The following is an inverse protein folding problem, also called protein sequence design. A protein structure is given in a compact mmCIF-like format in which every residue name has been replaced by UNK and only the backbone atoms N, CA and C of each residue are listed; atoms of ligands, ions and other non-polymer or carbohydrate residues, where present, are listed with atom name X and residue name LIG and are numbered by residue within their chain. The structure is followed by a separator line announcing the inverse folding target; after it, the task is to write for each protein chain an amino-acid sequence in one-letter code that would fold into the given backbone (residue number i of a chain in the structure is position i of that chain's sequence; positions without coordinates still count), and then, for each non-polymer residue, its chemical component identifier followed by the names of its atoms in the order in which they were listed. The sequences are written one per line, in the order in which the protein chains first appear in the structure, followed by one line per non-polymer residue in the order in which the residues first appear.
data_IF_829566155278
#
_entry.id   IF_829566155278
#
_cell.length_a   1.000
_cell.length_b   1.000
_cell.length_c   1.000
_cell.angle_alpha   90.00
_cell.angle_beta   90.00
_cell.angle_gamma   90.00
#
_symmetry.space_group_name_H-M   'P 1'
#
loop_
_entity.id
_entity.type
_entity.pdbx_description
1 polymer ?
#
# COMPACT_ATOMS: atom_id res chain seq x y z
N UNK A 1 22.30 -33.92 -44.59
CA UNK A 1 21.98 -32.45 -45.06
C UNK A 1 20.67 -32.87 -45.56
N UNK A 2 19.62 -32.28 -44.36
CA UNK A 2 18.10 -32.22 -44.92
C UNK A 2 17.99 -30.12 -44.08
N UNK A 3 17.60 -29.98 -45.42
CA UNK A 3 17.65 -28.62 -45.66
C UNK A 3 16.53 -27.85 -44.61
N UNK A 4 16.54 -27.29 -43.34
CA UNK A 4 15.89 -26.51 -42.65
C UNK A 4 15.22 -25.01 -43.24
N UNK A 5 14.13 -25.66 -43.92
CA UNK A 5 13.21 -24.51 -44.82
C UNK A 5 12.86 -23.28 -44.21
N UNK A 6 13.15 -22.25 -43.92
CA UNK A 6 11.92 -20.97 -43.81
C UNK A 6 11.19 -20.74 -42.32
N UNK A 7 12.28 -19.55 -41.79
CA UNK A 7 12.20 -19.22 -40.40
C UNK A 7 10.75 -18.59 -40.69
N UNK A 8 10.01 -18.77 -39.70
CA UNK A 8 8.52 -18.36 -39.63
C UNK A 8 8.92 -16.54 -38.77
N UNK A 9 9.01 -16.15 -39.47
CA UNK A 9 9.11 -14.15 -39.31
C UNK A 9 7.53 -14.01 -38.10
N UNK A 10 7.55 -14.24 -37.11
CA UNK A 10 6.42 -14.00 -36.79
C UNK A 10 5.95 -12.63 -36.79
N UNK A 11 4.99 -11.97 -37.79
CA UNK A 11 4.28 -10.71 -37.74
C UNK A 11 3.31 -11.08 -37.23
N UNK A 12 3.71 -9.14 -36.09
CA UNK A 12 2.88 -8.71 -34.91
C UNK A 12 1.57 -8.86 -35.71
N UNK A 13 0.48 -9.65 -35.40
CA UNK A 13 -0.84 -9.52 -35.72
C UNK A 13 -1.43 -10.81 -36.19
N UNK A 14 -0.67 -11.85 -35.94
CA UNK A 14 -1.55 -13.52 -36.42
C UNK A 14 -2.02 -13.39 -34.90
N UNK A 15 -3.20 -13.80 -34.70
CA UNK A 15 -4.04 -14.40 -34.01
C UNK A 15 -4.10 -15.77 -33.51
N UNK A 16 -3.18 -15.65 -32.32
CA UNK A 16 -3.17 -17.00 -31.67
C UNK A 16 -4.35 -17.89 -31.66
N UNK A 17 -3.85 -18.86 -32.58
CA UNK A 17 -5.54 -19.59 -32.43
C UNK A 17 -5.29 -21.09 -31.34
N UNK A 18 -5.75 -21.54 -30.81
CA UNK A 18 -5.60 -22.75 -29.66
C UNK A 18 -5.91 -24.06 -30.82
N UNK A 19 -6.35 -24.44 -31.99
CA UNK A 19 -6.08 -25.43 -32.63
C UNK A 19 -5.00 -25.16 -33.44
N UNK A 20 -4.19 -24.66 -33.40
CA UNK A 20 -2.84 -24.66 -34.60
C UNK A 20 -1.65 -24.96 -33.29
N UNK A 21 -1.76 -25.29 -32.00
CA UNK A 21 -0.45 -25.74 -31.00
C UNK A 21 -0.22 -27.38 -31.32
N UNK A 22 0.54 -27.83 -30.93
CA UNK A 22 1.45 -28.92 -30.79
C UNK A 22 0.52 -29.56 -29.52
N UNK A 23 -0.23 -30.59 -29.52
CA UNK A 23 -0.18 -31.06 -28.29
C UNK A 23 0.22 -32.06 -27.98
N UNK A 24 0.40 -32.98 -26.89
CA UNK A 24 1.42 -33.84 -26.45
C UNK A 24 0.05 -35.00 -26.11
N UNK A 25 0.31 -36.32 -25.85
CA UNK A 25 -0.50 -37.42 -25.36
C UNK A 25 -0.66 -36.84 -23.82
N UNK A 26 -1.42 -37.15 -23.35
CA UNK A 26 -1.61 -37.46 -22.24
C UNK A 26 -2.18 -38.74 -21.64
N UNK A 27 -1.90 -39.43 -20.11
CA UNK A 27 -2.71 -40.25 -19.93
C UNK A 27 -3.39 -40.53 -18.40
N UNK A 28 -4.82 -41.23 -18.03
CA UNK A 28 -5.16 -41.32 -17.16
C UNK A 28 -4.40 -41.32 -15.83
N UNK A 29 -4.02 -40.83 -14.68
CA UNK A 29 -3.42 -41.34 -13.24
C UNK A 29 -3.49 -42.31 -12.85
N UNK A 30 -3.18 -43.06 -12.18
CA UNK A 30 -3.49 -44.60 -11.89
C UNK A 30 -4.01 -43.62 -9.93
N UNK A 31 -5.14 -44.10 -9.51
CA UNK A 31 -6.03 -43.61 -8.49
C UNK A 31 -5.08 -43.88 -7.47
N UNK A 32 -4.97 -42.40 -6.89
CA UNK A 32 -4.10 -42.39 -5.59
C UNK A 32 -5.21 -42.76 -4.71
N UNK A 33 -4.21 -43.39 -3.13
CA UNK A 33 -5.02 -43.67 -2.33
C UNK A 33 -5.42 -42.76 -1.27
N UNK A 34 -4.79 -41.82 -1.44
CA UNK A 34 -4.74 -40.04 -0.99
C UNK A 34 -5.92 -39.04 -0.87
N UNK A 35 -6.24 -38.40 -0.05
CA UNK A 35 -7.24 -37.33 0.24
C UNK A 35 -7.79 -37.06 -1.28
N UNK A 36 -9.22 -37.23 -1.22
CA UNK A 36 -9.89 -36.59 -2.85
C UNK A 36 -10.12 -35.04 -2.73
N UNK A 37 -8.96 -33.92 -2.38
CA UNK A 37 -9.36 -32.42 -2.25
C UNK A 37 -8.18 -32.18 -2.82
N UNK A 38 -7.64 -32.51 -4.06
CA UNK A 38 -6.75 -32.29 -4.71
C UNK A 38 -7.15 -33.39 -6.16
N UNK A 39 -6.60 -32.43 -7.62
CA UNK A 39 -6.80 -32.75 -9.00
C UNK A 39 -5.33 -33.98 -8.78
N UNK A 40 -5.48 -35.19 -9.45
CA UNK A 40 -4.19 -36.48 -9.31
C UNK A 40 -4.50 -36.46 -11.28
N UNK A 41 -4.63 -35.94 -11.89
CA UNK A 41 -5.48 -36.92 -13.30
C UNK A 41 -5.72 -37.97 -13.13
N UNK A 42 -6.25 -38.83 -12.16
CA UNK A 42 -6.90 -39.58 -12.22
C UNK A 42 -8.29 -39.89 -12.23
N UNK A 43 -9.05 -40.63 -12.23
CA UNK A 43 -10.73 -40.60 -13.04
C UNK A 43 -11.67 -40.03 -11.78
N UNK A 44 -11.02 -39.97 -10.51
CA UNK A 44 -12.14 -39.10 -9.46
C UNK A 44 -11.64 -37.62 -9.49
N UNK A 45 -12.75 -36.77 -9.35
CA UNK A 45 -12.53 -35.64 -9.42
C UNK A 45 -12.65 -35.47 -8.05
N UNK A 46 -12.06 -34.51 -7.62
CA UNK A 46 -12.03 -33.79 -5.97
C UNK A 46 -13.80 -33.56 -5.47
N UNK A 47 -13.96 -33.49 -4.30
CA UNK A 47 -14.89 -33.18 -3.97
C UNK A 47 -14.88 -31.59 -3.79
N UNK A 48 -16.08 -31.43 -4.27
CA UNK A 48 -16.46 -29.51 -4.32
C UNK A 48 -16.49 -29.09 -2.84
N UNK A 49 -17.07 -29.48 -1.72
CA UNK A 49 -17.31 -29.52 -0.68
C UNK A 49 -15.57 -28.91 0.02
N UNK A 50 -14.98 -30.06 0.09
CA UNK A 50 -13.72 -29.42 0.65
C UNK A 50 -12.50 -28.52 -0.35
N UNK A 51 -13.27 -28.53 -1.94
CA UNK A 51 -12.38 -27.39 -2.72
C UNK A 51 -12.87 -26.19 -2.09
N UNK A 52 -14.02 -25.57 -1.78
CA UNK A 52 -14.61 -24.90 -1.02
C UNK A 52 -14.10 -24.59 0.07
N UNK A 53 -13.43 -25.55 1.43
CA UNK A 53 -13.58 -25.25 2.45
C UNK A 53 -11.61 -25.15 1.76
N UNK A 54 -10.97 -25.36 1.39
CA UNK A 54 -9.48 -25.40 1.05
C UNK A 54 -9.48 -23.95 0.54
N UNK A 55 -10.36 -23.67 -0.28
CA UNK A 55 -9.98 -22.03 -0.99
C UNK A 55 -10.34 -21.00 0.24
N UNK A 56 -11.27 -21.03 0.64
CA UNK A 56 -11.94 -20.46 2.09
C UNK A 56 -10.46 -20.13 3.24
N UNK A 57 -10.17 -21.10 3.22
CA UNK A 57 -9.03 -21.00 4.41
C UNK A 57 -7.87 -20.57 4.12
N UNK A 58 -7.69 -20.82 2.68
CA UNK A 58 -6.33 -20.20 2.16
C UNK A 58 -6.11 -18.44 1.63
N UNK A 59 -7.94 -18.13 1.48
CA UNK A 59 -8.22 -16.71 1.59
C UNK A 59 -8.09 -15.99 2.86
N UNK A 60 -8.19 -16.55 3.72
CA UNK A 60 -8.01 -16.31 4.88
C UNK A 60 -6.83 -16.49 5.43
N UNK A 61 -5.85 -17.73 5.21
CA UNK A 61 -4.38 -17.46 5.43
C UNK A 61 -3.76 -16.10 4.94
N UNK A 62 -4.33 -16.15 3.12
CA UNK A 62 -3.36 -14.49 2.74
C UNK A 62 -3.80 -13.53 3.10
N UNK A 63 -5.12 -13.31 3.77
CA UNK A 63 -5.33 -12.22 4.26
C UNK A 63 -5.04 -12.16 5.75
N UNK A 64 -4.99 -12.60 6.74
CA UNK A 64 -4.21 -12.78 7.90
C UNK A 64 -2.45 -12.58 7.82
N UNK A 65 -2.23 -12.54 7.03
CA UNK A 65 -0.52 -13.17 6.55
C UNK A 65 0.06 -11.34 6.11
N UNK A 66 -0.37 -10.80 5.12
CA UNK A 66 -0.19 -10.23 4.08
C UNK A 66 -0.50 -8.59 4.86
N UNK A 67 -1.40 -8.36 5.73
CA UNK A 67 -1.39 -6.86 5.86
C UNK A 67 -0.24 -6.51 7.43
N UNK A 68 -0.14 -5.91 7.67
CA UNK A 68 0.24 -4.99 8.97
C UNK A 68 -0.12 -5.15 10.26
N UNK A 69 -2.13 -4.40 10.02
CA UNK A 69 -2.94 -5.15 10.88
C UNK A 69 -4.12 -5.24 10.27
N UNK A 70 -4.50 -6.45 9.12
CA UNK A 70 -5.61 -7.01 8.63
C UNK A 70 -7.52 -6.43 9.70
N UNK A 71 -8.00 -5.98 9.44
CA UNK A 71 -9.07 -5.83 9.93
C UNK A 71 -9.44 -7.11 10.04
N UNK A 72 -10.16 -7.92 11.46
CA UNK A 72 -10.51 -9.48 11.53
C UNK A 72 -11.17 -9.80 9.87
N UNK A 73 -10.77 -10.95 9.90
CA UNK A 73 -11.03 -11.67 8.55
C UNK A 73 -12.84 -11.16 8.57
N UNK A 74 -13.43 -11.71 9.58
CA UNK A 74 -15.29 -11.75 9.25
C UNK A 74 -15.52 -9.96 9.31
N UNK A 75 -14.92 -9.12 9.62
CA UNK A 75 -15.05 -7.97 8.98
C UNK A 75 -14.86 -7.34 7.52
N UNK A 76 -13.64 -7.62 6.93
CA UNK A 76 -13.50 -7.96 5.52
C UNK A 76 -14.87 -8.68 4.89
N UNK A 77 -14.96 -10.14 5.23
CA UNK A 77 -15.46 -10.74 4.62
C UNK A 77 -17.23 -10.02 4.31
N UNK A 78 -17.63 -9.51 5.50
CA UNK A 78 -18.68 -9.05 5.79
C UNK A 78 -18.96 -7.83 4.93
N UNK A 79 -17.80 -6.46 4.49
CA UNK A 79 -17.81 -5.93 3.52
C UNK A 79 -17.70 -6.49 1.70
N UNK A 80 -17.48 -7.06 1.80
CA UNK A 80 -17.74 -8.09 0.58
C UNK A 80 -18.77 -8.39 0.36
N UNK A 81 -19.33 -8.93 1.44
CA UNK A 81 -21.06 -9.66 0.69
C UNK A 81 -22.03 -8.25 0.67
N UNK A 82 -21.76 -7.01 1.53
CA UNK A 82 -22.18 -5.90 1.06
C UNK A 82 -21.94 -5.36 0.13
N UNK A 83 -20.76 -5.38 -0.38
CA UNK A 83 -20.75 -4.62 -1.97
C UNK A 83 -21.08 -5.82 -2.65
N UNK A 84 -21.06 -7.29 -2.52
CA UNK A 84 -21.72 -8.29 -3.58
C UNK A 84 -22.82 -7.88 -3.19
N UNK A 85 -23.85 -7.15 -2.73
CA UNK A 85 -25.01 -7.75 -2.52
C UNK A 85 -25.61 -6.54 -3.19
N UNK A 86 -25.07 -5.54 -3.20
CA UNK A 86 -25.28 -4.26 -3.90
C UNK A 86 -24.69 -4.68 -5.69
N UNK A 87 -23.91 -4.99 -6.15
CA UNK A 87 -23.68 -5.32 -7.34
C UNK A 87 -24.38 -6.42 -7.97
N UNK A 88 -24.54 -7.65 -7.16
CA UNK A 88 -25.74 -8.49 -7.26
C UNK A 88 -24.81 -9.59 -8.43
N UNK A 89 -23.41 -9.53 -8.97
CA UNK A 89 -22.73 -10.86 -9.04
C UNK A 89 -20.81 -10.62 -8.88
N UNK A 90 -20.38 -11.62 -8.93
CA UNK A 90 -18.98 -11.59 -8.88
C UNK A 90 -18.53 -10.95 -10.07
N UNK A 91 -18.91 -11.09 -11.04
CA UNK A 91 -18.61 -10.42 -12.32
C UNK A 91 -18.61 -9.01 -12.95
N UNK A 92 -19.60 -8.41 -12.12
CA UNK A 92 -19.78 -6.89 -11.99
C UNK A 92 -19.07 -6.09 -10.48
N UNK A 93 -18.81 -7.07 -9.94
CA UNK A 93 -18.10 -6.78 -8.79
C UNK A 93 -16.54 -6.65 -9.25
N UNK A 94 -16.17 -7.75 -10.10
CA UNK A 94 -15.04 -7.43 -10.94
C UNK A 94 -14.77 -6.37 -11.72
N UNK A 95 -15.21 -6.01 -12.27
CA UNK A 95 -15.40 -4.78 -13.61
C UNK A 95 -15.58 -3.65 -13.17
N UNK A 96 -16.44 -3.39 -11.62
CA UNK A 96 -16.47 -2.34 -11.05
C UNK A 96 -15.07 -2.11 -10.26
N UNK A 97 -14.34 -2.62 -9.42
CA UNK A 97 -13.09 -3.10 -9.14
C UNK A 97 -11.98 -2.46 -10.01
N UNK A 98 -11.90 -3.26 -11.39
CA UNK A 98 -11.26 -2.66 -12.29
C UNK A 98 -11.79 -1.06 -13.03
N UNK A 99 -12.64 -0.79 -13.20
CA UNK A 99 -13.12 0.26 -13.07
C UNK A 99 -12.59 1.47 -12.31
N UNK A 100 -12.56 1.22 -11.01
CA UNK A 100 -12.14 2.18 -10.03
C UNK A 100 -10.54 2.23 -10.26
N UNK A 101 -9.75 1.36 -10.54
CA UNK A 101 -8.36 1.04 -10.67
C UNK A 101 -7.96 2.01 -11.73
N UNK A 102 -8.68 1.67 -13.35
CA UNK A 102 -8.43 2.58 -14.51
C UNK A 102 -8.84 3.85 -14.36
N UNK A 103 -9.59 4.62 -13.55
CA UNK A 103 -10.00 5.70 -13.13
C UNK A 103 -8.70 6.01 -12.56
N UNK A 104 -8.37 5.53 -11.40
CA UNK A 104 -7.15 6.18 -10.50
C UNK A 104 -5.68 6.46 -11.28
N UNK A 105 -5.81 5.20 -12.10
CA UNK A 105 -4.84 5.15 -13.09
C UNK A 105 -4.95 6.85 -14.21
N UNK A 106 -5.79 6.63 -14.62
CA UNK A 106 -6.43 8.13 -15.64
C UNK A 106 -6.04 9.02 -14.77
N UNK A 107 -6.62 9.48 -14.28
CA UNK A 107 -6.68 10.09 -12.64
C UNK A 107 -4.84 10.83 -12.67
N UNK A 108 -4.38 9.79 -12.45
CA UNK A 108 -2.92 10.38 -11.89
C UNK A 108 -1.97 10.62 -13.24
N UNK A 109 -2.51 10.01 -14.45
CA UNK A 109 -1.67 10.05 -15.55
C UNK A 109 -2.02 11.94 -16.06
N UNK A 110 -3.15 12.12 -15.81
CA UNK A 110 -3.92 13.84 -16.17
C UNK A 110 -3.22 14.70 -15.33
N UNK A 111 -2.94 13.97 -14.02
CA UNK A 111 -2.12 14.93 -12.88
C UNK A 111 -0.68 15.55 -12.71
N UNK A 112 -0.21 14.15 -13.55
CA UNK A 112 1.57 13.70 -13.84
C UNK A 112 1.54 15.34 -15.18
N UNK A 113 0.37 15.10 -15.94
CA UNK A 113 0.75 16.11 -17.54
C UNK A 113 0.40 17.31 -17.02
N UNK A 114 -0.27 17.42 -15.78
CA UNK A 114 -0.62 18.72 -15.64
C UNK A 114 0.46 19.16 -14.70
N UNK A 115 0.84 18.80 -14.12
CA UNK A 115 2.35 19.03 -13.17
C UNK A 115 3.37 19.18 -14.25
N UNK A 116 3.59 18.30 -15.27
CA UNK A 116 4.41 18.79 -16.24
C UNK A 116 4.15 19.97 -17.11
N UNK A 117 3.01 20.35 -17.97
CA UNK A 117 2.83 21.42 -18.57
C UNK A 117 2.86 22.85 -17.42
N UNK A 118 2.65 22.50 -15.90
CA UNK A 118 2.74 23.91 -15.16
C UNK A 118 4.33 23.95 -14.81
N UNK A 119 4.45 22.84 -15.07
CA UNK A 119 6.67 23.05 -15.17
C UNK A 119 7.09 23.55 -16.23
N UNK A 120 6.83 23.18 -17.31
CA UNK A 120 7.09 23.67 -18.75
C UNK A 120 6.78 25.52 -18.82
N UNK A 121 5.24 25.40 -18.04
CA UNK A 121 4.98 27.03 -18.63
C UNK A 121 5.34 27.88 -17.54
N UNK A 122 6.21 27.19 -16.43
CA UNK A 122 7.31 28.24 -15.84
C UNK A 122 8.21 28.11 -15.71
N UNK A 123 8.83 27.59 -17.39
CA UNK A 123 10.47 27.59 -17.56
C UNK A 123 10.11 28.81 -18.99
N UNK A 124 8.89 29.04 -19.61
CA UNK A 124 9.39 30.60 -19.88
C UNK A 124 9.71 31.61 -19.29
N UNK A 125 11.67 32.03 -19.13
CA UNK A 125 12.07 32.63 -18.79
C UNK A 125 11.82 33.99 -18.92
N UNK A 126 11.52 35.19 -18.57
CA UNK A 126 11.15 36.25 -18.55
C UNK A 126 12.89 36.75 -19.05
N UNK A 127 13.05 37.95 -20.00
CA UNK A 127 14.34 38.57 -20.60
C UNK A 127 14.27 39.27 -20.17
N UNK A 128 13.25 39.90 -18.76
CA UNK A 128 12.93 40.98 -18.08
C UNK A 128 13.59 41.19 -16.53
N UNK A 129 14.00 41.83 -16.50
CA UNK A 129 14.65 42.11 -15.07
C UNK A 129 13.17 42.91 -14.38
N UNK A 130 12.81 42.27 -12.88
CA UNK A 130 11.75 42.76 -12.31
C UNK A 130 10.15 41.80 -12.31
N UNK A 131 10.27 41.00 -13.02
CA UNK A 131 8.88 39.78 -12.75
C UNK A 131 9.11 38.91 -11.57
N UNK A 132 8.37 39.25 -10.42
CA UNK A 132 8.26 37.85 -9.95
C UNK A 132 7.00 37.26 -10.12
N UNK A 133 7.17 35.66 -10.49
CA UNK A 133 6.06 35.10 -10.80
C UNK A 133 5.21 34.69 -9.32
N UNK A 134 4.58 35.45 -8.63
CA UNK A 134 3.91 35.34 -7.46
C UNK A 134 2.58 34.37 -7.39
N UNK A 135 2.73 33.62 -8.36
CA UNK A 135 0.75 32.59 -8.35
C UNK A 135 1.49 30.90 -8.95
N UNK A 136 2.44 30.62 -8.79
CA UNK A 136 2.55 29.49 -9.60
C UNK A 136 2.87 28.31 -8.18
N UNK A 137 3.40 28.65 -7.07
CA UNK A 137 3.88 27.73 -6.31
C UNK A 137 2.77 26.79 -5.69
N UNK A 138 1.54 27.57 -5.31
CA UNK A 138 0.57 26.80 -4.60
C UNK A 138 -0.01 25.84 -5.62
N UNK A 139 -0.60 26.24 -6.76
CA UNK A 139 -0.88 24.95 -7.30
C UNK A 139 0.17 23.82 -7.96
N UNK A 140 1.28 23.56 -7.89
CA UNK A 140 2.12 23.28 -8.52
C UNK A 140 2.18 21.64 -6.79
N UNK A 141 2.59 23.04 -5.62
CA UNK A 141 2.26 22.23 -4.27
C UNK A 141 0.96 21.66 -4.14
N UNK A 142 0.22 21.84 -4.35
CA UNK A 142 -1.70 21.35 -4.09
C UNK A 142 -1.63 19.88 -5.19
N UNK A 143 -1.01 19.84 -6.28
CA UNK A 143 -1.10 18.77 -7.41
C UNK A 143 0.07 18.30 -6.89
N UNK A 144 0.95 18.48 -6.35
CA UNK A 144 1.95 17.35 -5.85
C UNK A 144 1.70 16.69 -4.47
N UNK A 145 0.92 17.34 -3.92
CA UNK A 145 0.23 16.76 -2.68
C UNK A 145 -1.20 15.54 -2.93
N UNK A 146 -1.71 16.29 -3.89
CA UNK A 146 -2.84 14.96 -4.96
C UNK A 146 -1.93 13.80 -5.79
N UNK A 147 -1.18 14.39 -5.96
CA UNK A 147 -0.07 13.12 -6.59
C UNK A 147 0.39 12.24 -5.88
N UNK A 148 0.55 12.91 -4.45
CA UNK A 148 1.34 12.47 -3.38
C UNK A 148 0.35 11.15 -2.40
N UNK A 149 -0.73 11.72 -2.52
CA UNK A 149 -1.73 11.03 -2.01
C UNK A 149 -2.41 9.88 -2.90
N UNK A 150 -2.27 10.22 -4.06
CA UNK A 150 -2.69 9.04 -5.45
C UNK A 150 -1.53 8.61 -5.59
N UNK A 151 -0.75 7.93 -4.50
CA UNK A 151 0.12 6.52 -4.57
C UNK A 151 0.00 5.53 -5.52
N UNK A 152 1.11 5.02 -6.28
CA UNK A 152 0.80 4.33 -7.42
C UNK A 152 0.45 3.39 -6.68
N UNK A 153 -0.95 2.23 -7.04
CA UNK A 153 -0.94 1.23 -7.00
C UNK A 153 -0.83 0.21 -8.63
N UNK A 154 0.40 0.46 -9.31
CA UNK A 154 0.77 -0.22 -10.53
C UNK A 154 0.02 -1.28 -10.43
N UNK A 155 -0.38 -2.46 -9.26
CA UNK A 155 -1.06 -3.47 -9.02
C UNK A 155 -2.37 -3.36 -8.38
N UNK A 156 -3.63 -4.00 -8.26
CA UNK A 156 -4.44 -3.78 -7.38
C UNK A 156 -3.70 -4.45 -5.81
N UNK A 157 -3.89 -3.81 -5.11
CA UNK A 157 -3.78 -3.89 -3.49
C UNK A 157 -4.38 -5.85 -3.49
N UNK A 158 -3.35 -6.40 -2.67
CA UNK A 158 -3.63 -8.12 -2.08
C UNK A 158 -4.91 -7.91 -1.59
N UNK A 159 -5.50 -6.76 -0.67
CA UNK A 159 -6.56 -7.21 -0.39
C UNK A 159 -7.96 -6.70 -1.21
N UNK A 160 -7.63 -6.16 -2.45
CA UNK A 160 -8.66 -5.63 -3.48
C UNK A 160 -8.85 -7.15 -4.38
N UNK A 161 -7.47 -7.85 -5.07
CA UNK A 161 -7.61 -8.87 -5.10
C UNK A 161 -8.08 -10.25 -4.32
N UNK A 162 -8.28 -10.40 -3.44
CA UNK A 162 -8.68 -11.28 -2.20
C UNK A 162 -10.08 -10.86 -1.75
N UNK A 163 -10.63 -9.74 -2.69
CA UNK A 163 -12.07 -9.09 -2.58
C UNK A 163 -12.96 -9.86 -3.64
N UNK A 164 -11.82 -9.86 -5.07
CA UNK A 164 -12.62 -10.46 -6.11
C UNK A 164 -12.68 -12.36 -5.52
N UNK A 165 -11.59 -12.91 -5.28
CA UNK A 165 -11.55 -13.96 -4.85
C UNK A 165 -12.68 -14.84 -4.00
N UNK A 166 -13.17 -13.63 -3.17
CA UNK A 166 -14.09 -13.95 -2.26
C UNK A 166 -15.39 -13.53 -3.10
N UNK A 167 -15.73 -12.93 -3.48
CA UNK A 167 -17.14 -12.15 -4.39
C UNK A 167 -17.20 -13.84 -5.41
N UNK A 168 -16.36 -14.10 -6.19
CA UNK A 168 -16.64 -15.49 -6.81
C UNK A 168 -16.59 -16.65 -6.25
N UNK A 169 -15.80 -16.67 -4.80
CA UNK A 169 -16.01 -17.78 -3.80
C UNK A 169 -17.51 -17.91 -3.04
N UNK A 170 -18.46 -16.88 -3.08
CA UNK A 170 -19.34 -16.57 -2.70
C UNK A 170 -20.52 -16.91 -4.15
N UNK A 171 -20.21 -16.77 -5.02
CA UNK A 171 -21.22 -16.83 -6.25
C UNK A 171 -21.05 -18.60 -6.56
N UNK A 172 -19.93 -18.82 -6.27
CA UNK A 172 -20.20 -20.56 -6.81
C UNK A 172 -20.70 -21.37 -5.68
N UNK A 173 -20.51 -21.17 -4.42
CA UNK A 173 -21.05 -21.53 -3.56
C UNK A 173 -22.69 -21.58 -3.72
N UNK A 174 -22.88 -19.80 -4.22
CA UNK A 174 -24.42 -19.78 -4.08
C UNK A 174 -25.32 -21.11 -5.25
N UNK A 175 -23.97 -20.83 -6.58
CA UNK A 175 -24.59 -21.73 -7.50
C UNK A 175 -24.45 -22.88 -7.24
N UNK A 176 -23.72 -23.85 -6.57
CA UNK A 176 -23.73 -24.91 -6.16
C UNK A 176 -24.66 -25.60 -5.03
N UNK A 177 -25.26 -24.55 -4.33
CA UNK A 177 -26.48 -24.60 -3.37
C UNK A 177 -27.79 -24.39 -4.04
N UNK A 178 -27.58 -23.97 -5.59
CA UNK A 178 -28.73 -24.17 -6.21
C UNK A 178 -29.15 -25.44 -7.29
N UNK A 179 -27.76 -26.00 -7.44
CA UNK A 179 -27.45 -27.10 -8.33
C UNK A 179 -27.47 -26.83 -9.75
N UNK A 180 -26.70 -25.46 -9.67
CA UNK A 180 -26.01 -24.92 -11.29
C UNK A 180 -24.56 -25.41 -11.14
N UNK A 181 -24.12 -26.65 -11.00
CA UNK A 181 -22.94 -27.04 -11.54
C UNK A 181 -21.95 -26.31 -12.42
N UNK A 182 -22.22 -25.82 -13.43
CA UNK A 182 -21.34 -24.88 -14.43
C UNK A 182 -20.89 -23.70 -14.00
N UNK A 183 -22.07 -22.91 -13.47
CA UNK A 183 -21.57 -21.48 -12.58
C UNK A 183 -20.61 -21.90 -11.52
N UNK A 184 -21.03 -22.74 -10.71
CA UNK A 184 -20.11 -22.95 -9.80
C UNK A 184 -18.95 -23.67 -9.47
N UNK A 185 -18.79 -24.27 -11.24
CA UNK A 185 -17.30 -24.52 -11.88
C UNK A 185 -16.71 -23.31 -12.24
N UNK A 186 -17.14 -22.29 -13.11
CA UNK A 186 -16.64 -21.19 -13.89
C UNK A 186 -16.28 -20.27 -12.69
N UNK A 187 -17.04 -19.88 -11.19
CA UNK A 187 -16.66 -19.06 -10.89
C UNK A 187 -15.85 -19.50 -9.64
N UNK A 188 -15.30 -20.86 -9.17
CA UNK A 188 -14.75 -21.72 -9.28
C UNK A 188 -13.11 -21.55 -9.48
N UNK A 189 -13.11 -21.75 -11.32
CA UNK A 189 -11.91 -21.18 -11.42
C UNK A 189 -11.57 -20.23 -11.65
N UNK A 190 -12.76 -19.03 -11.56
CA UNK A 190 -12.34 -17.72 -11.34
C UNK A 190 -11.76 -16.92 -9.68
N UNK A 191 -11.97 -17.86 -8.95
CA UNK A 191 -11.76 -17.70 -7.60
C UNK A 191 -10.10 -18.13 -7.68
N UNK A 192 -10.13 -19.23 -8.12
CA UNK A 192 -8.86 -20.07 -7.59
C UNK A 192 -7.84 -18.63 -8.38
N UNK A 193 -8.01 -18.53 -9.74
CA UNK A 193 -7.11 -17.62 -10.47
C UNK A 193 -6.90 -16.55 -9.58
N UNK A 194 -7.82 -15.73 -8.78
CA UNK A 194 -7.75 -14.11 -7.94
C UNK A 194 -6.85 -14.53 -7.07
N UNK A 195 -6.98 -16.13 -6.24
CA UNK A 195 -6.58 -16.63 -4.83
C UNK A 195 -4.82 -16.50 -5.09
N UNK A 196 -4.43 -17.04 -6.63
CA UNK A 196 -3.47 -17.29 -7.24
C UNK A 196 -2.70 -16.13 -7.49
N UNK A 197 -3.07 -14.98 -7.96
CA UNK A 197 -2.52 -13.57 -8.00
C UNK A 197 -2.09 -12.96 -6.30
N UNK A 198 -3.41 -13.03 -5.35
CA UNK A 198 -3.49 -12.78 -4.45
C UNK A 198 -2.26 -13.10 -3.62
N UNK A 199 -2.13 -14.95 -3.86
CA UNK A 199 -0.68 -15.44 -3.24
C UNK A 199 0.92 -15.18 -3.98
N UNK A 200 0.65 -14.47 -5.19
CA UNK A 200 2.26 -14.18 -5.76
C UNK A 200 3.38 -13.23 -4.78
N UNK A 201 4.55 -13.55 -5.38
CA UNK A 201 5.14 -13.24 -4.72
C UNK A 201 5.51 -11.55 -4.43
N UNK A 202 5.78 -11.05 -3.58
CA UNK A 202 5.85 -10.19 -3.27
C UNK A 202 6.26 -8.75 -4.10
N UNK A 203 5.80 -7.96 -4.37
CA UNK A 203 6.25 -6.76 -5.44
C UNK A 203 7.71 -6.29 -5.04
N UNK A 204 8.67 -5.95 -5.38
CA UNK A 204 9.74 -5.09 -4.83
C UNK A 204 9.18 -3.87 -4.21
N UNK A 205 8.29 -3.17 -4.70
CA UNK A 205 7.73 -1.75 -3.71
C UNK A 205 6.95 -2.87 -2.68
N UNK A 206 5.75 -3.98 -2.82
CA UNK A 206 5.60 -4.22 -1.43
C UNK A 206 6.54 -4.98 -0.19
N UNK A 207 7.47 -5.04 -0.82
CA UNK A 207 8.68 -5.57 0.26
C UNK A 207 9.60 -4.26 0.34
N UNK A 208 9.63 -3.18 0.17
CA UNK A 208 9.96 -1.35 0.48
C UNK A 208 9.19 -1.48 1.27
N UNK A 209 8.03 -1.21 1.19
CA UNK A 209 7.04 -0.87 2.09
C UNK A 209 7.02 -1.28 3.07
N UNK A 210 7.01 -2.99 3.27
CA UNK A 210 7.09 -3.55 4.61
C UNK A 210 8.42 -3.16 4.65
N UNK A 211 9.80 -3.17 4.22
CA UNK A 211 11.11 -3.18 5.05
C UNK A 211 11.24 -1.29 5.74
N UNK A 212 10.68 -0.77 4.64
CA UNK A 212 10.32 1.08 5.49
C UNK A 212 10.01 0.93 6.64
N UNK A 213 8.91 -0.11 7.11
CA UNK A 213 7.95 -0.04 8.32
C UNK A 213 8.18 -1.00 9.31
N UNK A 214 9.45 -2.29 8.88
CA UNK A 214 10.02 -3.07 9.63
C UNK A 214 11.07 -3.58 9.19
N UNK A 215 11.90 -2.40 9.45
CA UNK A 215 13.40 -2.50 9.40
C UNK A 215 13.81 -2.28 10.42
N UNK A 216 15.42 -2.67 10.73
CA UNK A 216 16.25 -2.47 11.54
C UNK A 216 15.84 -0.21 12.29
N UNK A 217 15.89 0.17 11.30
CA UNK A 217 15.60 1.43 11.60
C UNK A 217 14.02 1.89 12.50
N UNK A 218 12.47 1.25 12.26
CA UNK A 218 12.02 1.46 13.51
C UNK A 218 12.29 1.47 14.66
N UNK A 219 13.34 0.66 15.17
CA UNK A 219 13.65 0.62 16.45
C UNK A 219 14.73 1.57 16.89
N UNK A 220 15.29 2.43 15.84
CA UNK A 220 16.07 3.51 15.94
C UNK A 220 14.87 4.80 16.06
N UNK A 221 13.93 4.79 15.47
CA UNK A 221 12.69 5.85 15.06
C UNK A 221 12.23 6.01 16.64
N UNK A 222 11.89 4.99 17.12
CA UNK A 222 10.54 4.72 17.63
C UNK A 222 11.34 4.27 19.48
N UNK A 223 12.98 4.90 19.30
CA UNK A 223 13.97 4.79 20.77
C UNK A 223 13.71 6.43 20.86
N UNK A 224 14.02 7.12 19.64
CA UNK A 224 13.68 8.52 19.77
C UNK A 224 12.42 9.28 20.21
N UNK A 225 11.41 8.62 19.74
CA UNK A 225 10.27 8.63 19.95
C UNK A 225 9.79 8.68 21.13
N UNK A 226 10.30 7.53 21.75
CA UNK A 226 10.26 6.77 23.78
C UNK A 226 11.02 8.45 24.07
N UNK A 227 11.80 8.63 24.21
CA UNK A 227 12.76 9.81 24.47
C UNK A 227 12.21 10.98 24.22
N UNK A 228 11.33 11.52 22.82
CA UNK A 228 10.84 12.70 23.07
C UNK A 228 9.32 12.64 23.82
N UNK A 229 8.46 11.71 24.15
CA UNK A 229 7.97 11.35 24.71
C UNK A 229 7.74 11.81 26.14
N UNK A 230 9.03 11.21 26.91
CA UNK A 230 9.51 11.27 28.29
C UNK A 230 9.98 12.51 28.55
N UNK A 231 10.94 13.37 27.19
CA UNK A 231 11.51 14.89 27.58
C UNK A 231 10.23 15.66 27.13
N UNK A 232 8.68 15.48 26.44
CA UNK A 232 7.60 15.65 26.58
C UNK A 232 6.96 16.43 28.43
N UNK A 233 6.88 15.41 28.41
CA UNK A 233 6.53 14.99 29.77
C UNK A 233 6.64 15.91 30.70
N UNK A 234 8.36 16.40 31.02
CA UNK A 234 8.64 16.79 31.89
C UNK A 234 8.95 18.39 31.51
N UNK A 235 8.24 18.78 30.23
CA UNK A 235 8.37 20.21 29.45
C UNK A 235 7.05 20.70 30.56
N UNK A 236 7.37 22.22 31.14
CA UNK A 236 6.46 23.18 31.71
C UNK A 236 5.99 23.63 30.24
N UNK A 237 4.40 24.32 30.73
CA UNK A 237 3.81 24.94 29.77
C UNK A 237 4.34 26.07 29.46
N UNK A 238 5.36 26.77 28.65
CA UNK A 238 6.01 27.86 28.95
C UNK A 238 5.44 29.04 28.03
N UNK A 239 5.68 30.40 28.09
CA UNK A 239 5.44 31.31 27.22
C UNK A 239 6.18 31.32 25.92
N UNK A 240 7.42 30.86 26.37
CA UNK A 240 8.17 31.06 25.38
C UNK A 240 7.87 30.19 24.06
N UNK A 241 7.33 28.72 24.04
CA UNK A 241 6.92 28.16 23.04
C UNK A 241 5.68 29.15 21.89
N UNK A 242 6.11 29.85 21.27
CA UNK A 242 5.08 30.54 20.52
C UNK A 242 4.32 30.27 19.60
N UNK A 243 5.13 29.10 18.52
CA UNK A 243 4.84 28.65 17.34
C UNK A 243 5.38 27.12 17.68
N UNK A 244 4.49 25.90 17.20
CA UNK A 244 4.98 24.95 17.33
C UNK A 244 6.82 24.33 17.10
N UNK A 245 6.93 24.59 15.85
CA UNK A 245 8.16 24.06 15.84
C UNK A 245 9.46 24.88 17.14
N UNK A 246 8.93 25.82 18.27
CA UNK A 246 9.98 26.41 19.05
C UNK A 246 9.54 24.96 19.97
N UNK A 247 8.79 24.82 20.56
CA UNK A 247 8.09 23.32 21.27
C UNK A 247 9.11 22.11 20.73
N UNK A 248 9.47 22.13 19.05
CA UNK A 248 9.74 20.76 18.57
C UNK A 248 11.84 21.10 18.68
N UNK A 249 11.73 22.54 18.54
CA UNK A 249 13.42 22.63 18.99
C UNK A 249 14.04 23.12 20.27
N UNK A 250 12.97 23.18 21.50
CA UNK A 250 13.30 22.64 22.04
C UNK A 250 13.65 21.55 23.25
N UNK A 251 12.79 20.72 22.45
CA UNK A 251 12.80 18.75 22.94
C UNK A 251 14.22 18.60 22.17
N UNK A 252 13.62 18.71 20.86
CA UNK A 252 15.58 18.31 20.22
C UNK A 252 16.50 18.78 20.78
N UNK A 253 16.68 20.43 21.41
CA UNK A 253 17.97 20.24 22.18
C UNK A 253 17.99 20.05 22.97
N UNK A 254 16.96 19.48 23.72
CA UNK A 254 17.11 18.55 25.30
C UNK A 254 17.82 17.31 25.17
N UNK A 255 17.27 16.57 24.07
CA UNK A 255 17.54 15.15 23.83
C UNK A 255 18.99 14.82 23.12
N UNK A 256 19.36 16.08 22.38
CA UNK A 256 20.35 16.07 22.30
C UNK A 256 21.78 16.54 23.28
N UNK A 257 21.28 17.19 23.76
CA UNK A 257 22.12 17.34 25.12
C UNK A 257 22.73 16.42 26.18
N UNK A 258 21.73 15.78 26.46
CA UNK A 258 21.54 14.89 27.54
C UNK A 258 21.90 13.87 27.22
N UNK A 259 23.38 13.33 28.08
CA UNK A 259 24.23 12.50 27.98
C UNK A 259 23.59 10.79 27.63
N UNK A 260 22.45 10.81 28.15
CA UNK A 260 22.31 9.47 28.49
C UNK A 260 21.20 9.14 27.37
N UNK A 261 20.74 10.57 26.26
CA UNK A 261 20.17 10.04 24.67
C UNK A 261 21.57 9.68 24.18
N UNK A 262 22.55 9.73 24.13
CA UNK A 262 23.67 10.08 22.92
C UNK A 262 23.57 8.48 22.18
N UNK A 263 23.38 7.52 22.47
CA UNK A 263 23.36 6.17 21.67
C UNK A 263 22.20 6.16 20.56
N UNK A 264 20.86 6.90 21.27
CA UNK A 264 19.60 6.85 20.48
C UNK A 264 19.79 7.93 19.52
N UNK A 265 20.46 9.60 19.87
CA UNK A 265 20.97 10.38 18.76
C UNK A 265 21.65 9.96 17.92
N UNK A 266 22.76 9.48 18.27
CA UNK A 266 23.84 8.57 16.92
C UNK A 266 22.93 7.41 15.85
N UNK A 267 22.11 6.79 16.84
CA UNK A 267 21.38 5.83 15.89
C UNK A 267 20.43 6.72 14.50
N UNK A 268 19.82 7.65 15.22
CA UNK A 268 18.47 8.81 14.61
C UNK A 268 19.92 9.09 13.33
N UNK A 269 20.78 9.95 14.17
CA UNK A 269 21.41 10.57 12.89
C UNK A 269 21.99 9.90 11.78
N UNK A 270 22.61 8.55 11.75
CA UNK A 270 23.10 7.74 11.01
C UNK A 270 21.70 7.03 9.85
N UNK A 271 20.90 7.26 10.49
CA UNK A 271 19.72 6.87 10.01
C UNK A 271 19.40 8.14 9.14
N UNK A 272 18.77 9.48 9.90
CA UNK A 272 18.59 10.85 9.20
C UNK A 272 19.79 11.11 8.00
N UNK A 273 20.69 10.93 7.94
CA UNK A 273 21.80 11.14 6.89
C UNK A 273 22.29 10.60 5.43
N UNK A 274 21.15 9.37 5.54
CA UNK A 274 21.44 8.35 3.82
C UNK A 274 21.21 9.38 3.29
N UNK A 275 20.61 10.82 2.54
CA UNK A 275 20.75 11.48 1.85
C UNK A 275 21.69 11.89 1.00
N UNK A 276 22.86 12.02 1.62
CA UNK A 276 23.67 13.19 1.69
C UNK A 276 24.21 14.22 1.77
N UNK A 277 22.33 15.05 2.35
CA UNK A 277 22.75 16.57 3.23
C UNK A 277 22.88 16.29 4.62
N UNK A 278 24.52 16.36 4.17
CA UNK A 278 25.03 16.39 5.55
C UNK A 278 25.24 17.68 5.72
N UNK A 279 24.91 18.68 5.95
CA UNK A 279 24.81 20.62 5.64
C UNK A 279 24.16 20.46 7.17
N UNK A 280 23.44 19.81 7.81
CA UNK A 280 22.63 20.09 9.30
C UNK A 280 23.08 19.47 9.86
N UNK A 281 22.87 20.35 11.01
CA UNK A 281 22.82 19.78 12.63
C UNK A 281 22.09 18.94 12.87
N UNK A 282 22.23 17.72 14.05
CA UNK A 282 21.40 16.33 14.16
C UNK A 282 20.18 17.33 14.93
N UNK A 283 20.52 18.27 15.85
CA UNK A 283 19.39 18.82 16.14
C UNK A 283 18.28 19.69 15.47
N UNK A 284 18.96 19.97 14.03
CA UNK A 284 17.47 20.73 12.88
C UNK A 284 17.03 19.35 12.99
N UNK A 285 17.62 18.56 12.78
CA UNK A 285 17.19 17.34 11.52
C UNK A 285 16.26 16.77 12.46
N UNK A 286 16.04 16.86 14.00
CA UNK A 286 15.61 15.91 14.35
C UNK A 286 14.90 16.70 15.40
N UNK A 287 14.70 18.12 15.21
CA UNK A 287 13.59 19.06 15.76
C UNK A 287 12.62 19.08 14.48
N UNK A 288 12.83 18.84 13.58
CA UNK A 288 11.81 19.07 12.00
C UNK A 288 11.13 17.67 11.47
N UNK A 289 12.10 16.45 12.31
CA UNK A 289 10.90 15.20 12.84
C UNK A 289 10.04 15.54 13.79
N UNK A 290 10.31 15.72 14.90
CA UNK A 290 9.84 16.08 15.69
C UNK A 290 8.19 16.83 15.72
N UNK A 291 8.88 17.93 14.73
CA UNK A 291 7.35 18.74 14.60
C UNK A 291 6.32 17.88 13.89
N UNK A 292 6.97 17.41 12.81
CA UNK A 292 5.96 16.21 11.41
C UNK A 292 5.41 15.48 13.23
N UNK A 293 5.72 14.44 13.44
CA UNK A 293 5.38 13.93 14.89
C UNK A 293 4.20 14.60 15.21
N UNK A 294 4.45 15.65 15.74
CA UNK A 294 3.36 16.63 16.70
C UNK A 294 2.05 17.23 16.00
N UNK A 295 2.58 17.49 14.26
CA UNK A 295 1.54 18.26 13.75
C UNK A 295 0.50 17.81 13.05
N UNK A 296 1.40 16.45 12.10
CA UNK A 296 0.79 15.75 10.99
C UNK A 296 0.39 14.52 11.26
N UNK A 297 -0.17 13.53 10.62
CA UNK A 297 -0.79 12.53 10.72
C UNK A 297 0.28 11.57 11.30
N UNK A 298 0.64 10.50 12.33
CA UNK A 298 1.68 10.11 12.59
C UNK A 298 1.73 8.12 13.52
N UNK A 299 2.66 7.78 13.16
CA UNK A 299 1.96 6.78 13.97
C UNK A 299 2.20 7.16 15.91
N UNK A 300 2.69 7.64 15.99
CA UNK A 300 2.72 8.22 17.76
C UNK A 300 1.98 8.60 18.15
N UNK A 301 0.71 8.47 18.31
CA UNK A 301 -0.59 9.54 18.75
C UNK A 301 -0.74 9.53 19.72
N UNK A 302 -0.12 9.10 20.84
CA UNK A 302 0.64 9.26 22.38
C UNK A 302 0.95 10.71 22.54
N UNK A 303 2.21 10.52 21.49
CA UNK A 303 2.99 12.11 21.07
C UNK A 303 2.74 13.23 20.92
N UNK A 304 1.85 13.21 19.85
CA UNK A 304 0.98 13.94 18.86
C UNK A 304 -0.23 14.77 19.70
N UNK A 305 -0.95 13.83 20.71
CA UNK A 305 -2.13 14.20 21.82
C UNK A 305 -1.22 15.44 22.61
N UNK A 306 0.04 14.84 23.11
CA UNK A 306 0.23 15.25 24.31
C UNK A 306 0.98 16.53 24.14
N UNK A 307 1.87 16.51 22.32
CA UNK A 307 2.41 17.85 22.18
C UNK A 307 1.46 18.60 21.64
N UNK A 308 0.21 18.37 21.22
CA UNK A 308 -0.58 19.46 20.62
C UNK A 308 -1.90 19.81 21.87
N UNK A 309 -1.62 18.88 22.69
CA UNK A 309 -2.34 19.67 24.18
C UNK A 309 -1.17 21.10 24.78
N UNK A 310 0.42 20.62 24.68
CA UNK A 310 1.18 21.65 25.37
C UNK A 310 1.24 22.42 24.71
N UNK A 311 1.45 22.30 23.83
CA UNK A 311 1.06 23.66 22.30
C UNK A 311 0.47 24.75 22.58
N UNK A 312 -1.07 24.03 22.45
CA UNK A 312 -2.06 24.95 22.61
C UNK A 312 -2.15 25.27 24.49
N UNK A 313 -1.65 24.75 25.39
CA UNK A 313 -1.93 25.14 26.47
C UNK A 313 -0.34 27.01 26.48
N UNK A 314 0.57 26.74 25.98
CA UNK A 314 1.33 27.79 25.91
C UNK A 314 0.67 28.77 25.10
N UNK A 315 -0.17 29.07 23.98
CA UNK A 315 -1.04 29.88 23.13
C UNK A 315 -2.06 30.40 24.09
N UNK A 316 -2.57 29.68 24.95
CA UNK A 316 -3.52 30.36 25.94
C UNK A 316 -3.12 31.06 27.07
N UNK A 317 -2.12 30.40 27.28
CA UNK A 317 -1.72 31.30 28.42
C UNK A 317 -1.01 32.72 27.95
N UNK A 318 -0.86 33.37 26.97
CA UNK A 318 -0.60 34.34 25.76
C UNK A 318 -2.11 35.25 25.53
N UNK A 319 -3.17 34.63 25.79
CA UNK A 319 -4.41 35.29 25.32
C UNK A 319 -4.96 35.76 26.50
N UNK A 320 -4.59 35.59 27.81
CA UNK A 320 -5.28 35.97 29.02
C UNK A 320 -4.46 37.25 29.60
N UNK A 321 -4.58 38.37 28.67
CA UNK A 321 -4.14 40.07 28.88
C UNK A 321 -5.19 40.45 27.93
#
# INVERSE_FOLDING_TARGET
MKRLKNGDTILPGSKLSSRSRELVPTAIGRPSRGVPSRYDSGPILPDIELVFDRLLNTIRSIHNERPKHPKPFEVFWLKICRELQKEGNASIYLHKVNLRLSRRFKKKAALQQQLVEAFSNNIELPDRPGFSVSGAPGKVSERQEELKALRPEATPKTEQVLGIAVAFWIEARNAHNSNDPERALYALMECTFYVGIASGPRTASERASDLGSIGANTHKRDAIARIAIQTLATLPADKKFKHPYDLAAEISNRICKEPIHAEAVMAYDSWSNRAGNAQSEVALRLANTILNWGTKDSDYLEFRNAFQKLARRAVSQLSQR
#
